data_IF_658051146937
#
_entry.id   IF_658051146937
#
_cell.length_a   1.000
_cell.length_b   1.000
_cell.length_c   1.000
_cell.angle_alpha   90.00
_cell.angle_beta   90.00
_cell.angle_gamma   90.00
#
_symmetry.space_group_name_H-M   'P 1'
#
loop_
_entity.id
_entity.type
_entity.pdbx_description
1 polymer ?
#
# COMPACT_ATOMS: atom_id res chain seq x y z
N UNK A 1 -1.71 10.28 -14.82
CA UNK A 1 -0.87 9.47 -15.04
C UNK A 1 -0.98 8.07 -15.29
N UNK A 2 -1.00 7.72 -16.70
CA UNK A 2 -1.66 5.90 -16.78
C UNK A 2 -0.72 4.74 -16.79
N UNK A 3 -1.06 3.90 -16.66
CA UNK A 3 -0.23 2.86 -16.13
C UNK A 3 1.06 2.64 -17.20
N UNK A 4 0.99 2.92 -18.58
CA UNK A 4 2.08 2.62 -19.19
C UNK A 4 2.90 3.89 -19.13
N UNK A 5 2.42 5.01 -18.59
CA UNK A 5 3.78 6.31 -18.58
C UNK A 5 4.26 6.14 -17.20
N UNK A 6 3.84 5.49 -16.33
CA UNK A 6 4.94 4.86 -15.00
C UNK A 6 5.60 3.75 -15.54
N UNK A 7 5.53 2.62 -16.23
CA UNK A 7 6.08 1.68 -16.88
C UNK A 7 7.13 2.02 -17.47
N UNK A 8 7.01 3.14 -18.43
CA UNK A 8 7.82 3.56 -19.61
C UNK A 8 9.31 4.45 -18.92
N UNK A 9 9.11 5.09 -17.65
CA UNK A 9 10.02 5.63 -16.54
C UNK A 9 10.73 4.59 -15.44
N UNK A 10 9.66 3.73 -14.99
CA UNK A 10 10.49 2.91 -14.23
C UNK A 10 11.60 2.02 -14.97
N UNK A 11 11.46 1.57 -15.98
CA UNK A 11 12.45 0.50 -16.94
C UNK A 11 13.38 1.34 -16.85
N UNK A 12 13.65 2.84 -16.77
CA UNK A 12 15.02 3.91 -17.08
C UNK A 12 15.87 3.57 -16.36
N UNK A 13 15.09 3.89 -14.60
CA UNK A 13 15.83 3.62 -13.14
C UNK A 13 16.87 2.13 -13.50
N UNK A 14 17.68 3.23 -12.79
CA UNK A 14 19.14 1.87 -12.79
C UNK A 14 18.74 1.05 -11.46
N UNK A 15 18.13 0.11 -11.61
CA UNK A 15 17.56 -0.82 -10.66
C UNK A 15 18.50 -1.43 -10.18
N UNK A 16 19.43 -1.77 -9.32
CA UNK A 16 20.20 -3.27 -9.24
C UNK A 16 19.57 -4.15 -9.06
N UNK A 17 20.21 -5.18 -9.90
CA UNK A 17 20.03 -6.70 -9.40
C UNK A 17 20.06 -7.37 -7.88
N UNK A 18 19.19 -7.84 -7.47
CA UNK A 18 19.20 -8.79 -6.25
C UNK A 18 18.53 -10.04 -6.19
N UNK A 19 19.11 -10.95 -6.02
CA UNK A 19 18.47 -12.44 -5.95
C UNK A 19 17.50 -12.66 -5.16
N UNK A 20 17.69 -11.68 -4.24
CA UNK A 20 16.30 -11.88 -3.34
C UNK A 20 15.19 -11.16 -3.11
N UNK A 21 14.90 -10.49 -4.68
CA UNK A 21 13.65 -9.60 -4.62
C UNK A 21 13.24 -10.68 -6.06
N UNK A 22 12.15 -11.40 -5.24
CA UNK A 22 11.44 -12.16 -6.35
C UNK A 22 10.40 -12.07 -7.18
N UNK A 23 9.71 -10.57 -6.64
CA UNK A 23 8.74 -9.61 -6.98
C UNK A 23 9.53 -8.31 -6.97
N UNK A 24 9.78 -7.86 -8.07
CA UNK A 24 10.34 -6.40 -8.34
C UNK A 24 9.40 -5.46 -9.00
N UNK A 25 10.09 -3.87 -9.45
CA UNK A 25 9.56 -3.10 -10.07
C UNK A 25 9.06 -3.63 -11.81
N UNK A 26 9.90 -4.87 -12.19
CA UNK A 26 10.22 -5.49 -13.34
C UNK A 26 9.04 -6.03 -13.49
N UNK A 27 8.36 -6.37 -12.62
CA UNK A 27 7.32 -7.81 -12.83
C UNK A 27 6.13 -6.73 -12.23
N UNK A 28 5.44 -6.48 -13.07
CA UNK A 28 4.20 -5.47 -12.92
C UNK A 28 3.17 -5.86 -11.88
N UNK A 29 3.21 -6.37 -10.84
CA UNK A 29 2.22 -6.90 -9.36
C UNK A 29 2.16 -6.11 -8.77
N UNK A 30 0.95 -6.31 -8.28
CA UNK A 30 0.46 -5.49 -6.90
C UNK A 30 1.15 -5.06 -5.78
N UNK A 31 2.19 -5.98 -5.57
CA UNK A 31 3.04 -5.91 -4.19
C UNK A 31 4.35 -6.38 -4.25
N UNK A 32 5.33 -5.95 -3.68
CA UNK A 32 6.72 -5.91 -3.73
C UNK A 32 6.93 -7.26 -2.89
N UNK A 33 7.90 -8.59 -3.52
CA UNK A 33 8.66 -10.05 -2.75
C UNK A 33 9.59 -9.84 -2.39
N UNK A 34 9.64 -9.68 -1.31
CA UNK A 34 11.51 -9.89 -1.04
C UNK A 34 11.39 -11.40 -0.42
N UNK A 35 12.52 -12.35 -0.17
CA UNK A 35 13.59 -13.57 0.41
C UNK A 35 13.68 -13.59 1.29
N UNK A 36 13.45 -13.79 2.36
CA UNK A 36 14.05 -13.37 3.66
C UNK A 36 15.02 -14.85 4.31
N UNK A 37 14.42 -15.65 4.13
CA UNK A 37 15.22 -17.26 3.62
C UNK A 37 14.48 -18.01 2.61
N UNK A 38 15.11 -19.78 3.00
CA UNK A 38 14.75 -20.27 1.78
C UNK A 38 13.42 -20.91 1.77
N UNK A 39 12.41 -20.73 3.07
CA UNK A 39 11.07 -21.11 3.52
C UNK A 39 9.69 -20.10 3.55
N UNK A 40 10.98 -18.51 3.72
CA UNK A 40 10.24 -17.49 3.85
C UNK A 40 10.31 -16.08 2.77
N UNK A 41 9.41 -15.59 2.59
CA UNK A 41 9.17 -14.29 1.78
C UNK A 41 8.32 -13.41 2.38
N UNK A 42 9.08 -11.97 2.35
CA UNK A 42 8.32 -11.00 2.82
C UNK A 42 7.40 -10.32 1.68
N UNK A 43 6.22 -10.27 1.75
CA UNK A 43 5.00 -9.33 1.02
C UNK A 43 5.36 -7.95 1.51
N UNK A 44 5.27 -7.12 0.57
CA UNK A 44 5.23 -5.66 0.74
C UNK A 44 4.21 -4.90 -0.18
N UNK A 45 3.32 -4.39 0.00
CA UNK A 45 2.62 -3.40 -0.76
C UNK A 45 2.36 -2.19 0.51
N UNK A 46 2.04 -0.82 -0.68
CA UNK A 46 1.60 0.54 -0.20
C UNK A 46 0.87 1.13 -0.66
N UNK A 47 -0.16 1.66 0.17
CA UNK A 47 -1.50 2.13 -1.23
C UNK A 47 -1.85 3.07 0.06
N UNK A 48 -2.57 4.32 -0.76
CA UNK A 48 -3.27 5.38 0.10
C UNK A 48 -4.30 5.99 -1.16
N UNK A 49 -5.38 6.42 -0.81
CA UNK A 49 -6.41 6.84 -1.81
C UNK A 49 -6.64 8.31 -1.00
N UNK A 50 -7.54 8.96 -1.90
CA UNK A 50 -8.58 10.34 -1.32
C UNK A 50 -10.06 9.83 -0.84
N UNK A 51 -10.81 10.53 -0.19
CA UNK A 51 -11.85 9.91 0.45
C UNK A 51 -12.99 9.71 -1.09
N UNK A 52 -13.26 8.67 -1.00
CA UNK A 52 -14.50 8.32 -2.15
C UNK A 52 -15.87 8.25 -1.48
N UNK A 53 -16.13 8.43 0.01
CA UNK A 53 -17.35 8.36 1.17
C UNK A 53 -17.22 9.45 1.68
N UNK A 54 -18.20 10.08 2.26
CA UNK A 54 -18.23 11.34 3.33
C UNK A 54 -17.94 10.64 5.00
N UNK A 55 -18.11 9.42 5.20
CA UNK A 55 -18.17 9.09 6.43
C UNK A 55 -16.46 8.85 6.75
N UNK A 56 -16.13 9.14 7.75
CA UNK A 56 -14.48 9.34 7.94
C UNK A 56 -14.22 7.86 8.23
N UNK A 57 -15.23 7.25 8.97
CA UNK A 57 -14.91 6.06 9.98
C UNK A 57 -14.79 4.56 8.99
N UNK A 58 -16.02 4.82 7.96
CA UNK A 58 -16.06 3.78 6.27
C UNK A 58 -14.85 4.35 5.84
N UNK A 59 -14.62 5.28 5.21
CA UNK A 59 -13.47 5.65 4.71
C UNK A 59 -12.46 5.03 5.02
N UNK A 60 -11.99 4.98 6.79
CA UNK A 60 -10.89 4.10 7.32
C UNK A 60 -10.81 2.84 6.75
N UNK A 61 -11.63 2.36 6.86
CA UNK A 61 -12.09 0.88 6.76
C UNK A 61 -11.40 0.39 5.02
N UNK A 62 -12.13 1.26 4.09
CA UNK A 62 -11.79 0.94 2.81
C UNK A 62 -10.66 1.19 2.36
N UNK A 63 -9.80 2.09 3.24
CA UNK A 63 -8.53 2.34 2.52
C UNK A 63 -7.69 1.60 3.27
N UNK A 64 -7.83 0.63 4.30
CA UNK A 64 -7.03 -0.32 5.57
C UNK A 64 -7.14 -1.19 4.37
N UNK A 65 -8.63 -1.72 4.05
CA UNK A 65 -8.95 -2.97 3.01
C UNK A 65 -8.33 -3.06 1.27
N UNK A 66 -8.37 -1.77 1.22
CA UNK A 66 -7.74 -1.34 -0.10
C UNK A 66 -6.13 -1.76 -0.29
N UNK A 67 -5.22 -0.89 0.88
CA UNK A 67 -3.68 -1.39 1.39
C UNK A 67 -3.80 -3.19 1.62
N UNK A 68 -4.56 -3.35 2.10
CA UNK A 68 -4.30 -4.97 2.40
C UNK A 68 -4.63 -6.15 1.25
N UNK A 69 -5.86 -5.74 0.81
CA UNK A 69 -5.62 -6.29 -0.54
C UNK A 69 -4.92 -6.81 -1.20
N UNK A 70 -3.70 -6.26 -1.93
CA UNK A 70 -2.42 -6.86 -2.35
C UNK A 70 -2.17 -7.87 -1.87
N UNK A 71 -2.00 -8.01 -0.25
CA UNK A 71 -1.08 -8.66 0.43
C UNK A 71 -2.21 -10.61 0.24
N UNK A 72 -3.17 -10.36 -0.04
CA UNK A 72 -3.83 -11.92 0.16
C UNK A 72 -3.72 -12.35 -0.96
N UNK A 73 -3.95 -11.01 -2.26
CA UNK A 73 -3.83 -11.13 -3.91
C UNK A 73 -2.47 -11.87 -4.08
N UNK A 74 -1.31 -11.82 -3.57
CA UNK A 74 -0.20 -12.28 -3.51
C UNK A 74 -0.60 -13.68 -2.88
N UNK A 75 -1.23 -14.19 -2.15
CA UNK A 75 -1.69 -14.87 -1.22
C UNK A 75 -0.44 -15.30 0.25
N UNK A 76 -0.25 -14.11 0.26
CA UNK A 76 0.35 -13.70 1.75
C UNK A 76 -0.53 -13.80 2.91
N UNK A 77 0.03 -13.41 4.15
CA UNK A 77 -0.80 -13.55 5.57
C UNK A 77 -0.02 -11.70 5.79
N UNK A 78 -1.58 -10.55 6.11
CA UNK A 78 -0.82 -9.72 6.70
C UNK A 78 -0.74 -9.76 7.74
N UNK A 79 0.49 -9.38 8.67
CA UNK A 79 1.55 -9.51 9.66
C UNK A 79 1.31 -8.21 10.45
N UNK A 80 1.80 -7.23 9.78
CA UNK A 80 1.59 -5.42 10.20
C UNK A 80 1.56 -4.75 9.19
N UNK A 81 0.93 -3.57 9.76
CA UNK A 81 0.90 -2.13 8.35
C UNK A 81 1.86 -1.11 9.25
N UNK A 82 1.67 -0.30 8.32
CA UNK A 82 2.24 1.17 8.67
C UNK A 82 1.05 2.72 8.58
N UNK A 83 0.49 3.09 9.21
CA UNK A 83 -0.31 4.29 8.81
C UNK A 83 0.44 5.17 7.98
N UNK A 84 -0.32 5.47 6.70
CA UNK A 84 0.15 6.81 5.95
C UNK A 84 -0.78 7.75 5.99
N UNK A 85 -0.71 9.17 6.69
CA UNK A 85 -1.75 9.88 6.42
C UNK A 85 -1.33 11.39 6.17
N UNK A 86 -2.06 11.79 5.11
CA UNK A 86 -1.85 13.68 4.57
C UNK A 86 -3.12 13.94 4.83
N UNK A 87 -3.45 14.75 5.85
CA UNK A 87 -4.70 15.28 6.38
C UNK A 87 -4.58 17.02 6.71
N UNK A 88 -5.24 17.59 5.84
CA UNK A 88 -5.02 19.46 6.36
C UNK A 88 -5.29 19.62 7.47
N UNK A 89 -5.09 20.08 8.25
CA UNK A 89 -5.20 20.32 9.45
C UNK A 89 -5.65 21.81 9.81
N UNK A 90 -5.42 22.85 8.98
CA UNK A 90 -6.11 23.79 8.67
C UNK A 90 -7.42 23.91 8.42
N UNK A 91 -7.79 22.60 7.37
CA UNK A 91 -9.72 22.49 6.89
C UNK A 91 -10.57 21.92 7.57
N UNK A 92 -10.16 20.95 8.78
CA UNK A 92 -10.71 19.71 9.07
C UNK A 92 -10.24 19.34 10.24
N UNK A 93 -11.02 19.17 11.37
CA UNK A 93 -10.65 18.80 12.81
C UNK A 93 -10.06 17.94 12.88
N UNK A 94 -9.32 17.77 14.00
CA UNK A 94 -8.46 16.22 14.33
C UNK A 94 -9.73 15.37 14.75
N UNK A 95 -11.02 15.62 14.97
CA UNK A 95 -12.00 13.98 15.35
C UNK A 95 -12.14 13.48 14.02
N UNK A 96 -11.98 13.96 12.68
CA UNK A 96 -12.36 13.51 11.74
C UNK A 96 -10.98 12.83 11.03
N UNK A 97 -9.82 13.22 11.50
CA UNK A 97 -8.54 12.14 11.63
C UNK A 97 -8.54 10.68 12.14
N UNK A 98 -9.52 10.97 13.69
CA UNK A 98 -9.31 10.27 15.17
C UNK A 98 -10.35 9.00 14.42
N UNK A 99 -11.38 9.48 13.66
CA UNK A 99 -12.50 8.18 13.37
C UNK A 99 -11.62 7.90 11.92
N UNK A 100 -10.92 8.29 11.04
CA UNK A 100 -10.47 7.66 9.82
C UNK A 100 -9.48 6.45 10.67
N UNK A 101 -8.61 6.87 11.71
CA UNK A 101 -7.96 6.19 12.21
C UNK A 101 -8.12 5.18 12.88
N UNK A 102 -9.50 5.20 13.65
CA UNK A 102 -10.33 3.91 14.26
C UNK A 102 -11.06 3.27 12.94
N UNK A 103 -11.47 3.53 12.21
CA UNK A 103 -11.97 2.95 10.79
C UNK A 103 -11.17 1.91 10.21
N UNK A 104 -9.60 2.24 9.97
CA UNK A 104 -8.69 1.54 9.93
C UNK A 104 -8.12 1.02 10.64
N UNK A 105 -7.99 0.73 12.30
CA UNK A 105 -8.42 -0.54 13.20
C UNK A 105 -8.94 -1.30 13.18
N UNK A 106 -10.31 -1.08 12.69
CA UNK A 106 -11.29 -2.33 12.87
C UNK A 106 -11.10 -3.25 11.42
#
# INVERSE_FOLDING_TARGET
>A
MGPADLDAIVKKLPIAYNSNVLVGMQTSDDAGVYKISDDMALVQTVDFITPIVDDPFVFGKIAATNSISDIYAMGGTPITALNIVCFPIDTFDMDILEKILLGGLD
#
